data_IF_537936460075
#
_entry.id   IF_537936460075
#
_cell.length_a   1.000
_cell.length_b   1.000
_cell.length_c   1.000
_cell.angle_alpha   90.00
_cell.angle_beta   90.00
_cell.angle_gamma   90.00
#
_symmetry.space_group_name_H-M   'P 1'
#
loop_
_entity.id
_entity.type
_entity.pdbx_description
1 polymer ?
#
# COMPACT_ATOMS: atom_id res chain seq x y z
N UNK A 1 -30.21 -14.45 19.64
CA UNK A 1 -28.84 -14.00 19.84
C UNK A 1 -27.81 -13.99 18.15
N UNK A 2 -27.48 -12.90 17.86
CA UNK A 2 -26.90 -12.69 16.53
C UNK A 2 -25.59 -13.24 16.48
N UNK A 3 -25.04 -13.94 15.37
CA UNK A 3 -23.82 -14.66 15.15
C UNK A 3 -23.07 -13.76 15.40
N UNK A 4 -21.37 -14.05 16.04
CA UNK A 4 -20.42 -13.25 16.27
C UNK A 4 -19.90 -12.59 14.86
N UNK A 5 -20.10 -11.19 14.91
CA UNK A 5 -19.22 -10.49 13.41
C UNK A 5 -17.57 -9.90 14.09
N UNK A 6 -16.80 -10.27 13.54
CA UNK A 6 -15.36 -9.78 13.29
C UNK A 6 -15.30 -8.54 12.34
N UNK A 7 -14.48 -7.82 12.82
CA UNK A 7 -13.67 -6.77 11.42
C UNK A 7 -12.28 -6.86 11.41
N UNK A 8 -11.78 -6.94 10.26
CA UNK A 8 -10.27 -7.09 10.03
C UNK A 8 -9.93 -6.80 8.60
N UNK A 9 -8.31 -7.10 8.64
CA UNK A 9 -7.91 -6.34 7.81
C UNK A 9 -7.32 -7.86 7.12
N UNK A 10 -7.78 -8.09 5.29
CA UNK A 10 -6.71 -9.43 4.80
C UNK A 10 -5.33 -9.09 4.76
N UNK A 11 -4.67 -10.03 5.18
CA UNK A 11 -3.05 -10.08 5.56
C UNK A 11 -2.44 -11.21 4.35
N UNK A 12 -3.16 -12.16 3.69
CA UNK A 12 -3.12 -12.99 3.04
C UNK A 12 -4.18 -13.54 1.88
N UNK A 13 -4.20 -13.21 0.66
CA UNK A 13 -4.81 -13.76 -0.14
C UNK A 13 -4.18 -14.64 -1.27
N UNK A 14 -5.03 -15.56 -2.18
CA UNK A 14 -4.41 -16.40 -3.36
C UNK A 14 -3.44 -17.49 -2.59
N UNK A 15 -3.00 -17.78 -1.50
CA UNK A 15 -2.26 -18.98 -1.20
C UNK A 15 -3.08 -20.34 -0.83
N UNK A 16 -4.66 -20.51 -1.07
CA UNK A 16 -5.37 -20.84 -0.76
C UNK A 16 -6.77 -21.19 -1.19
N UNK A 17 -7.27 -22.05 -2.08
CA UNK A 17 -8.51 -21.99 -2.59
C UNK A 17 -10.13 -21.90 -1.68
N UNK A 18 -10.11 -20.59 -2.26
CA UNK A 18 -11.48 -20.15 -1.39
C UNK A 18 -11.81 -19.40 -0.14
N UNK A 19 -10.14 -19.09 0.47
CA UNK A 19 -10.19 -18.72 1.80
C UNK A 19 -8.82 -17.95 1.78
N UNK A 20 -9.52 -16.83 2.86
CA UNK A 20 -8.38 -15.68 2.90
C UNK A 20 -8.06 -15.63 4.67
N UNK A 21 -6.82 -15.12 4.57
CA UNK A 21 -6.73 -15.02 6.09
C UNK A 21 -6.84 -13.33 6.73
N UNK A 22 -8.05 -13.29 7.35
CA UNK A 22 -7.77 -11.88 8.08
C UNK A 22 -7.32 -11.98 9.72
N UNK A 23 -6.75 -10.94 9.47
CA UNK A 23 -6.23 -10.55 10.86
C UNK A 23 -6.91 -8.69 11.43
N UNK A 24 -7.40 -9.53 12.72
CA UNK A 24 -8.19 -8.70 13.67
C UNK A 24 -7.01 -8.45 15.11
N UNK A 25 -7.43 -7.02 15.11
CA UNK A 25 -6.75 -6.26 15.93
C UNK A 25 -7.32 -5.88 16.89
N UNK A 26 -7.60 -6.55 18.49
CA UNK A 26 -8.50 -6.20 19.28
C UNK A 26 -7.16 -5.12 20.63
N UNK A 27 -7.46 -3.52 20.88
CA UNK A 27 -6.89 -3.28 22.24
C UNK A 27 -7.64 -3.98 23.15
N UNK A 28 -6.70 -4.36 24.44
CA UNK A 28 -6.67 -5.07 25.33
C UNK A 28 -5.87 -4.33 26.60
N UNK A 29 -5.92 -4.58 28.06
CA UNK A 29 -5.29 -4.04 28.67
C UNK A 29 -4.85 -4.80 29.38
N UNK A 30 -3.64 -4.79 29.45
CA UNK A 30 -2.46 -5.22 30.40
C UNK A 30 -3.00 -5.44 32.26
N UNK A 31 -3.71 -6.92 32.72
CA UNK A 31 -4.39 -6.85 34.00
C UNK A 31 -3.21 -6.28 34.78
N UNK A 32 -2.01 -6.24 35.09
CA UNK A 32 -1.41 -5.68 35.96
C UNK A 32 -0.67 -4.71 36.55
N UNK A 33 -0.28 -4.07 35.03
CA UNK A 33 0.10 -2.83 34.46
C UNK A 33 -0.31 -1.59 33.78
N UNK A 34 -1.59 -2.45 33.89
CA UNK A 34 -2.71 -1.01 33.11
C UNK A 34 -2.73 -0.24 31.65
N UNK A 35 -1.50 -0.93 31.26
CA UNK A 35 -0.78 -0.54 29.95
C UNK A 35 -1.67 -1.30 29.03
N UNK A 36 -1.94 -0.13 27.91
CA UNK A 36 -3.18 -0.74 27.05
C UNK A 36 -2.14 -1.35 25.52
N UNK A 37 -2.81 -2.67 24.69
CA UNK A 37 -1.93 -3.15 24.11
C UNK A 37 -2.71 -3.86 23.02
N UNK A 38 -1.84 -3.69 21.39
CA UNK A 38 -2.88 -4.45 20.44
C UNK A 38 -2.54 -5.61 20.56
N UNK A 39 -3.51 -6.59 20.79
CA UNK A 39 -3.69 -7.97 20.27
C UNK A 39 -4.12 -8.54 19.33
N UNK A 40 -3.11 -9.14 17.88
CA UNK A 40 -3.68 -9.19 16.46
C UNK A 40 -3.96 -10.92 16.36
N UNK A 41 -4.88 -11.32 16.12
CA UNK A 41 -5.68 -12.72 15.92
C UNK A 41 -5.88 -12.68 14.66
N UNK A 42 -5.34 -13.95 13.87
CA UNK A 42 -5.51 -14.41 12.91
C UNK A 42 -6.79 -15.58 12.39
N UNK A 43 -7.48 -15.30 11.40
CA UNK A 43 -9.32 -15.75 11.59
C UNK A 43 -8.45 -16.73 9.77
N UNK A 44 -9.02 -17.84 9.79
CA UNK A 44 -9.09 -18.16 8.35
C UNK A 44 -10.74 -17.93 7.74
N UNK A 45 -11.23 -17.36 6.81
CA UNK A 45 -12.54 -16.63 6.18
C UNK A 45 -12.69 -17.32 4.74
N UNK A 46 -14.09 -17.90 4.88
CA UNK A 46 -14.50 -18.42 3.44
C UNK A 46 -15.10 -17.41 2.56
N UNK A 47 -14.44 -17.08 1.45
CA UNK A 47 -14.62 -16.85 0.19
C UNK A 47 -14.92 -16.96 -0.83
N UNK A 48 -16.36 -17.70 -1.33
CA UNK A 48 -16.30 -18.63 -2.23
C UNK A 48 -15.58 -18.12 -3.58
N UNK A 49 -16.11 -16.85 -3.94
CA UNK A 49 -15.37 -16.31 -5.22
C UNK A 49 -14.19 -15.72 -5.15
N UNK A 50 -13.15 -15.85 -4.37
CA UNK A 50 -11.97 -15.49 -4.33
C UNK A 50 -11.38 -14.22 -4.63
N UNK A 51 -12.50 -12.83 -4.44
CA UNK A 51 -12.58 -11.93 -4.47
C UNK A 51 -12.27 -10.80 -3.66
N UNK A 52 -11.71 -11.33 -2.50
CA UNK A 52 -10.98 -10.47 -1.58
C UNK A 52 -9.51 -10.19 -2.00
N UNK A 53 -8.82 -9.22 -2.43
CA UNK A 53 -7.42 -8.55 -2.23
C UNK A 53 -6.55 -8.59 -1.20
N UNK A 54 -5.31 -8.24 -0.66
CA UNK A 54 -4.57 -7.94 0.10
C UNK A 54 -4.87 -6.58 0.34
N UNK A 55 -4.92 -6.26 1.66
CA UNK A 55 -5.09 -4.80 2.48
C UNK A 55 -6.74 -4.64 2.51
N UNK A 56 -7.48 -5.60 2.35
CA UNK A 56 -9.12 -5.13 2.48
C UNK A 56 -9.23 -4.96 3.39
N UNK A 57 -10.35 -4.06 4.15
CA UNK A 57 -10.62 -4.05 5.34
C UNK A 57 -12.53 -5.09 4.91
N UNK A 58 -12.74 -6.15 5.58
CA UNK A 58 -13.76 -6.48 5.90
C UNK A 58 -14.67 -7.04 7.04
N UNK A 59 -15.47 -7.40 7.21
CA UNK A 59 -16.58 -7.91 8.06
C UNK A 59 -17.00 -9.45 7.63
N UNK A 60 -16.34 -10.50 8.74
CA UNK A 60 -16.82 -11.95 9.01
C UNK A 60 -17.27 -12.07 10.51
N UNK A 61 -18.93 -13.23 9.82
CA UNK A 61 -19.54 -13.94 10.29
C UNK A 61 -18.91 -15.08 10.73
N UNK A 62 -19.18 -15.36 12.46
CA UNK A 62 -19.22 -16.82 12.90
C UNK A 62 -20.29 -17.60 11.72
N UNK A 63 -19.67 -18.52 11.68
CA UNK A 63 -20.67 -19.78 10.77
C UNK A 63 -20.44 -21.28 11.46
N UNK A 64 -20.93 -22.30 10.94
CA UNK A 64 -20.36 -23.85 10.95
C UNK A 64 -19.08 -24.20 10.47
N UNK A 65 -18.58 -24.83 11.25
CA UNK A 65 -17.26 -25.36 10.55
C UNK A 65 -17.14 -26.06 9.53
N UNK A 66 -16.35 -25.30 8.66
CA UNK A 66 -16.22 -25.05 7.07
C UNK A 66 -14.82 -26.37 7.09
N UNK A 67 -13.94 -26.14 7.95
CA UNK A 67 -12.89 -26.87 8.07
C UNK A 67 -12.74 -26.72 9.08
N UNK A 68 -10.95 -27.68 9.73
CA UNK A 68 -10.49 -27.51 10.86
C UNK A 68 -10.17 -26.03 11.61
N UNK A 69 -10.01 -25.39 11.09
CA UNK A 69 -9.54 -24.12 11.93
C UNK A 69 -10.66 -23.07 11.00
N UNK A 70 -11.47 -23.39 9.74
CA UNK A 70 -11.83 -22.07 9.37
C UNK A 70 -13.63 -22.04 9.68
N UNK A 71 -14.28 -21.09 10.33
CA UNK A 71 -15.27 -21.00 10.96
C UNK A 71 -15.46 -19.54 10.43
N UNK A 72 -15.26 -18.83 9.98
CA UNK A 72 -15.48 -17.54 9.47
C UNK A 72 -16.23 -17.48 7.88
N UNK A 73 -17.13 -16.63 7.66
CA UNK A 73 -17.71 -16.89 5.92
C UNK A 73 -17.73 -15.00 5.85
N UNK A 74 -17.29 -14.35 4.63
CA UNK A 74 -17.38 -12.95 4.41
C UNK A 74 -18.99 -12.48 4.42
N UNK A 75 -18.94 -11.79 5.21
CA UNK A 75 -20.40 -10.36 4.91
C UNK A 75 -20.25 -9.47 4.48
N UNK A 76 -19.35 -8.98 4.86
CA UNK A 76 -19.11 -7.49 3.83
C UNK A 76 -17.41 -6.87 3.63
N UNK A 77 -17.93 -6.42 2.60
CA UNK A 77 -16.45 -5.58 2.61
C UNK A 77 -16.65 -4.22 2.08
N UNK A 78 -16.00 -3.93 3.45
CA UNK A 78 -15.93 -2.17 4.10
C UNK A 78 -14.56 -1.47 2.97
N UNK A 79 -13.68 -1.75 1.95
CA UNK A 79 -13.06 -1.17 1.13
C UNK A 79 -11.63 -1.07 1.93
N UNK A 80 -10.46 -0.47 0.88
CA UNK A 80 -9.10 -0.78 1.45
C UNK A 80 -8.84 0.63 2.14
N UNK A 81 -7.96 0.61 3.62
CA UNK A 81 -8.02 1.21 4.31
C UNK A 81 -7.29 2.69 4.29
N UNK A 82 -6.32 2.20 2.83
CA UNK A 82 -5.71 3.89 2.12
C UNK A 82 -6.78 3.67 0.92
N UNK A 83 -7.67 4.82 0.36
CA UNK A 83 -7.98 5.28 -0.89
C UNK A 83 -6.73 5.32 -1.24
N UNK A 84 -6.68 5.68 -2.99
CA UNK A 84 -5.76 6.51 -3.64
C UNK A 84 -5.20 8.05 -3.39
N UNK A 85 -4.82 7.67 -1.81
CA UNK A 85 -4.15 8.90 -1.41
C UNK A 85 -2.22 9.07 -1.56
N UNK A 86 -1.77 7.71 -2.16
CA UNK A 86 -0.59 8.00 -2.96
C UNK A 86 -0.51 7.47 -4.06
N UNK A 87 -1.43 6.56 -5.27
CA UNK A 87 -1.36 6.90 -6.88
C UNK A 87 -0.67 8.14 -7.30
N UNK A 88 -0.88 9.52 -6.72
CA UNK A 88 0.07 10.93 -7.34
C UNK A 88 1.29 10.85 -7.10
N UNK A 89 2.30 10.29 -6.53
CA UNK A 89 3.52 10.25 -5.97
C UNK A 89 4.11 9.66 -7.75
N UNK A 90 3.57 10.19 -9.02
CA UNK A 90 4.44 9.69 -9.77
C UNK A 90 5.68 9.49 -10.04
N UNK A 91 5.80 7.82 -10.39
CA UNK A 91 7.62 7.93 -10.30
C UNK A 91 8.24 9.01 -10.89
N UNK A 92 7.91 10.12 -12.00
CA UNK A 92 7.97 10.57 -12.19
C UNK A 92 8.86 11.94 -11.40
N UNK A 93 7.96 12.23 -10.21
CA UNK A 93 7.94 13.74 -9.47
C UNK A 93 8.94 13.62 -8.04
N UNK A 94 9.29 12.02 -7.64
CA UNK A 94 10.90 11.58 -6.78
C UNK A 94 11.70 12.01 -7.76
N UNK A 95 11.69 11.47 -9.16
CA UNK A 95 13.34 11.65 -10.08
C UNK A 95 13.58 13.36 -10.12
N UNK A 96 12.18 13.96 -10.35
CA UNK A 96 12.29 15.44 -10.91
C UNK A 96 13.01 15.74 -9.61
N UNK A 97 12.51 15.90 -8.50
CA UNK A 97 12.94 16.69 -7.02
C UNK A 97 14.32 16.17 -6.59
N UNK A 98 14.51 14.97 -7.35
CA UNK A 98 16.28 14.02 -6.93
C UNK A 98 17.22 15.82 -7.77
N UNK A 99 16.76 15.44 -8.69
CA UNK A 99 17.52 16.55 -10.36
C UNK A 99 17.56 18.05 -9.80
N UNK A 100 16.64 18.46 -9.30
CA UNK A 100 16.42 19.72 -9.34
C UNK A 100 17.06 20.12 -7.91
N UNK A 101 16.83 19.16 -6.59
CA UNK A 101 17.81 18.84 -5.97
C UNK A 101 19.80 19.00 -5.86
N UNK A 102 20.07 17.99 -7.21
CA UNK A 102 21.20 17.90 -7.18
C UNK A 102 21.64 19.31 -8.62
N UNK A 103 20.63 20.09 -8.93
CA UNK A 103 21.20 21.50 -9.96
C UNK A 103 21.08 22.26 -8.79
N UNK A 104 20.49 22.20 -7.87
CA UNK A 104 20.22 23.67 -7.05
C UNK A 104 21.87 22.93 -5.96
N UNK A 105 22.40 22.18 -5.95
CA UNK A 105 23.26 21.62 -5.24
C UNK A 105 24.95 21.86 -6.08
N UNK A 106 24.61 22.06 -7.31
CA UNK A 106 26.26 22.67 -7.92
C UNK A 106 26.52 23.86 -7.86
N UNK A 107 27.38 23.91 -7.16
CA UNK A 107 28.08 25.25 -7.51
C UNK A 107 28.17 26.17 -8.62
N UNK A 108 27.89 27.41 -8.51
CA UNK A 108 27.27 28.58 -9.26
C UNK A 108 28.47 28.71 -10.75
N UNK A 109 29.54 28.30 -10.47
CA UNK A 109 31.05 28.39 -11.98
C UNK A 109 30.60 26.86 -12.37
N UNK A 110 29.77 25.97 -11.99
CA UNK A 110 29.62 24.42 -12.72
C UNK A 110 28.17 24.77 -13.45
N UNK A 111 27.07 25.46 -13.05
CA UNK A 111 26.08 25.64 -13.52
C UNK A 111 26.07 26.77 -14.86
N UNK A 112 27.07 27.55 -14.94
CA UNK A 112 27.74 28.75 -16.08
C UNK A 112 27.84 27.71 -16.98
N UNK A 113 29.14 27.29 -16.61
CA UNK A 113 29.90 26.08 -17.66
C UNK A 113 28.71 25.65 -18.55
N UNK A 114 27.99 24.56 -17.56
CA UNK A 114 27.16 23.65 -18.85
C UNK A 114 26.20 24.60 -19.37
N UNK A 115 25.47 25.80 -18.52
CA UNK A 115 24.76 26.53 -19.48
C UNK A 115 25.28 27.38 -20.96
N UNK A 116 26.56 27.33 -20.69
CA UNK A 116 27.71 27.91 -22.00
C UNK A 116 27.95 26.78 -23.14
N UNK A 117 28.32 25.49 -22.23
CA UNK A 117 27.97 24.22 -23.20
C UNK A 117 26.60 23.89 -24.07
N UNK A 118 25.83 23.64 -23.42
CA UNK A 118 24.30 23.61 -23.61
C UNK A 118 24.11 24.23 -25.07
N UNK A 119 24.54 25.40 -24.92
CA UNK A 119 24.52 27.08 -25.60
C UNK A 119 25.02 26.60 -27.08
N UNK A 120 26.89 26.19 -26.75
CA UNK A 120 27.14 26.14 -27.95
C UNK A 120 26.98 24.67 -28.65
N UNK A 121 26.05 23.49 -27.58
CA UNK A 121 25.57 22.77 -28.53
C UNK A 121 24.25 22.62 -29.20
N UNK A 122 23.29 23.71 -28.95
CA UNK A 122 22.39 23.95 -29.36
C UNK A 122 22.57 24.73 -31.00
N UNK A 123 23.96 25.59 -30.87
CA UNK A 123 24.04 26.12 -32.15
C UNK A 123 25.27 25.36 -32.68
N UNK A 124 25.83 24.42 -32.36
CA UNK A 124 26.49 23.46 -33.19
C UNK A 124 25.07 22.59 -34.21
N UNK A 125 23.93 22.07 -33.20
CA UNK A 125 22.79 21.95 -33.50
C UNK A 125 22.01 22.14 -35.34
N UNK A 126 21.82 23.38 -34.29
CA UNK A 126 21.03 24.63 -35.31
C UNK A 126 21.82 24.77 -36.55
N UNK A 127 23.14 24.84 -36.77
CA UNK A 127 24.02 25.10 -37.93
C UNK A 127 24.47 23.91 -38.40
N UNK A 128 24.00 22.89 -38.41
CA UNK A 128 24.10 21.35 -38.75
C UNK A 128 22.95 20.98 -39.45
N UNK A 129 21.90 21.90 -39.10
CA UNK A 129 20.59 21.68 -39.81
C UNK A 129 20.17 22.39 -40.78
N UNK A 130 21.38 23.33 -40.97
CA UNK A 130 21.24 24.17 -42.14
C UNK A 130 21.98 24.38 -43.25
N UNK A 131 22.62 22.87 -43.04
CA UNK A 131 23.88 22.82 -44.44
C UNK A 131 22.82 21.62 -45.05
#
# INVERSE_FOLDING_TARGET
>A
MGATVLTGIVTKAGFMAKTVTMTVSKLKMHPKLHKSYVRHSKYLVHDPDSVLTIGERIRAQACRPLSARKRFVLLERLGFQHGPEHADASHDDAARLRREKTEASMPAAQREWLEIEKRVRDEVRSSSTRK
#
